data_IF_779704823922
#
_entry.id   IF_779704823922
#
_cell.length_a   1.000
_cell.length_b   1.000
_cell.length_c   1.000
_cell.angle_alpha   90.00
_cell.angle_beta   90.00
_cell.angle_gamma   90.00
#
_symmetry.space_group_name_H-M   'P 1'
#
loop_
_entity.id
_entity.type
_entity.pdbx_description
1 polymer ?
#
# COMPACT_ATOMS: atom_id res chain seq x y z
N UNK A 1 0.03 2.04 19.00
CA UNK A 1 -0.16 2.69 17.92
C UNK A 1 -1.02 2.46 17.22
N UNK A 2 -1.94 3.33 16.67
CA UNK A 2 -2.84 3.21 15.53
C UNK A 2 -2.51 3.09 14.31
N UNK A 3 -2.87 2.32 13.18
CA UNK A 3 -2.81 2.00 12.01
C UNK A 3 -2.54 3.83 11.50
N UNK A 4 -3.89 5.08 11.82
CA UNK A 4 -3.35 6.06 11.03
C UNK A 4 -2.46 6.53 12.01
N UNK A 5 -2.14 7.08 13.19
CA UNK A 5 -0.99 7.40 13.84
C UNK A 5 0.37 6.65 12.96
N UNK A 6 0.73 5.36 13.09
CA UNK A 6 1.62 4.82 11.94
C UNK A 6 1.84 5.34 10.88
N UNK A 7 0.88 5.85 9.86
CA UNK A 7 1.05 5.99 8.53
C UNK A 7 1.42 7.33 8.75
N UNK A 8 0.91 8.63 9.82
CA UNK A 8 1.06 10.03 9.53
C UNK A 8 2.48 10.26 10.30
N UNK A 9 3.22 9.66 11.12
CA UNK A 9 4.21 9.12 11.54
C UNK A 9 5.48 8.54 10.57
N UNK A 10 5.25 8.26 9.41
CA UNK A 10 6.11 7.12 8.38
C UNK A 10 5.66 7.88 7.20
N UNK A 11 4.85 8.76 7.09
CA UNK A 11 4.44 9.45 5.81
C UNK A 11 4.23 8.62 4.62
N UNK A 12 3.41 7.64 5.23
CA UNK A 12 2.58 6.98 4.32
C UNK A 12 1.22 7.38 3.42
N UNK A 13 1.31 7.37 2.56
CA UNK A 13 -0.16 8.28 1.72
C UNK A 13 -1.04 6.94 1.17
N UNK A 14 -2.56 7.02 0.96
CA UNK A 14 -2.93 5.77 0.76
C UNK A 14 -3.84 6.83 -0.79
N UNK A 15 -3.31 6.28 -2.49
CA UNK A 15 -3.63 6.99 -3.24
C UNK A 15 -4.79 6.39 -4.55
N UNK A 16 -6.07 6.87 -4.08
CA UNK A 16 -7.22 5.89 -4.95
C UNK A 16 -6.47 6.22 -6.41
N UNK A 17 -6.46 4.95 -7.29
CA UNK A 17 -6.10 4.91 -8.69
C UNK A 17 -7.33 4.06 -9.47
N UNK A 18 -7.79 4.13 -10.64
CA UNK A 18 -8.02 3.54 -11.44
C UNK A 18 -7.21 2.80 -12.06
N UNK A 19 -6.85 1.14 -11.84
CA UNK A 19 -6.40 0.48 -12.50
C UNK A 19 -6.84 -0.73 -13.01
N UNK A 20 -6.10 -1.65 -14.04
CA UNK A 20 -7.06 -2.97 -14.34
C UNK A 20 -7.16 -3.52 -13.37
N UNK A 21 -8.06 -4.54 -13.06
CA UNK A 21 -8.58 -5.27 -12.24
C UNK A 21 -7.99 -6.18 -11.90
N UNK A 22 -7.59 -7.08 -12.68
CA UNK A 22 -6.40 -8.00 -12.55
C UNK A 22 -4.94 -7.29 -11.10
N UNK A 23 -5.06 -6.13 -11.52
CA UNK A 23 -4.09 -5.18 -10.05
C UNK A 23 -4.84 -4.77 -8.94
N UNK A 24 -4.42 -5.19 -7.76
CA UNK A 24 -5.36 -4.52 -6.76
C UNK A 24 -4.85 -3.48 -5.75
N UNK A 25 -3.26 -2.96 -5.85
CA UNK A 25 -2.60 -2.13 -5.53
C UNK A 25 -1.39 -2.58 -5.56
N UNK A 26 -0.38 -1.42 -5.15
CA UNK A 26 0.78 -1.40 -4.54
C UNK A 26 1.61 -0.18 -3.86
N UNK A 27 2.78 -0.53 -2.94
CA UNK A 27 3.50 0.09 -2.53
C UNK A 27 4.34 1.26 -3.61
N UNK A 28 4.83 1.88 -3.29
CA UNK A 28 5.97 2.64 -3.73
C UNK A 28 6.63 3.58 -2.57
N UNK A 29 8.16 3.83 -2.85
CA UNK A 29 8.61 4.82 -2.05
C UNK A 29 8.93 5.76 -2.04
N UNK A 30 7.95 7.01 -1.64
CA UNK A 30 7.99 8.51 -2.03
C UNK A 30 10.20 8.84 -1.99
N UNK A 31 9.86 9.81 -2.67
CA UNK A 31 11.27 11.03 -2.70
C UNK A 31 12.12 11.10 -1.62
N UNK A 32 10.85 11.57 -0.15
CA UNK A 32 10.91 11.95 0.90
C UNK A 32 10.74 10.99 2.24
N UNK A 33 11.72 10.00 1.66
CA UNK A 33 11.62 9.30 3.11
C UNK A 33 10.36 8.09 3.48
N UNK A 34 9.38 8.88 2.60
CA UNK A 34 7.47 8.38 2.97
C UNK A 34 7.45 7.03 2.07
N UNK A 35 5.99 6.47 2.00
CA UNK A 35 5.56 5.44 1.20
C UNK A 35 3.86 5.98 0.26
N UNK A 36 3.86 5.63 -0.71
CA UNK A 36 2.61 5.53 -1.29
C UNK A 36 2.12 4.34 -1.68
N UNK A 37 1.00 3.80 -0.67
CA UNK A 37 0.13 2.92 -1.27
C UNK A 37 -0.76 3.32 -2.72
N UNK A 38 -0.70 2.75 -3.58
CA UNK A 38 -2.02 3.12 -4.29
C UNK A 38 -2.48 1.93 -4.12
N UNK A 39 -4.07 1.79 -4.59
CA UNK A 39 -5.39 0.58 -4.04
C UNK A 39 -6.27 1.10 -5.24
N UNK A 40 -6.52 -0.05 -5.88
CA UNK A 40 -7.65 0.42 -7.10
C UNK A 40 -9.19 0.59 -6.57
N UNK A 41 -9.47 1.38 -7.12
CA UNK A 41 -10.65 2.04 -7.22
C UNK A 41 -12.09 1.01 -7.72
N UNK A 42 -11.42 0.89 -8.79
CA UNK A 42 -12.67 -0.85 -9.41
C UNK A 42 -12.91 -1.87 -8.60
N UNK A 43 -12.13 -2.26 -7.29
CA UNK A 43 -12.48 -3.17 -6.26
C UNK A 43 -13.32 -2.66 -5.14
N UNK A 44 -13.99 -3.27 -4.46
CA UNK A 44 -14.94 -2.92 -3.60
C UNK A 44 -14.18 -2.53 -2.22
N UNK A 45 -14.79 -1.57 -1.69
CA UNK A 45 -14.40 -1.39 -0.26
C UNK A 45 -13.05 -2.18 0.35
N UNK A 46 -14.09 -3.36 1.07
CA UNK A 46 -13.51 -4.34 1.19
C UNK A 46 -12.15 -4.80 0.78
N UNK A 47 -12.51 -4.92 0.08
CA UNK A 47 -11.10 -5.39 -0.78
C UNK A 47 -9.78 -4.12 -1.28
N UNK A 48 -10.17 -3.33 -0.97
CA UNK A 48 -9.58 -2.23 -1.07
C UNK A 48 -9.01 -2.28 0.25
N UNK A 49 -9.81 -2.17 1.40
CA UNK A 49 -9.03 -2.13 2.84
C UNK A 49 -8.19 -3.51 3.05
N UNK A 50 -8.25 -5.03 2.22
CA UNK A 50 -7.55 -5.95 2.32
C UNK A 50 -6.05 -5.23 2.27
N UNK A 51 -6.22 -5.07 0.62
CA UNK A 51 -5.28 -4.12 -0.13
C UNK A 51 -4.39 -2.97 0.98
N UNK A 52 -4.90 -2.61 1.27
CA UNK A 52 -4.10 -1.27 2.13
C UNK A 52 -3.43 -2.15 3.64
N UNK A 53 -4.09 -2.91 3.86
CA UNK A 53 -3.39 -4.02 5.41
C UNK A 53 -2.65 -4.71 4.63
N UNK A 54 -2.51 -5.48 3.57
CA UNK A 54 -1.85 -6.18 3.13
C UNK A 54 -0.21 -5.19 2.78
N UNK A 55 -0.21 -4.24 2.03
CA UNK A 55 0.56 -2.68 1.71
C UNK A 55 1.29 -2.68 2.93
N UNK A 56 0.41 -1.93 4.09
CA UNK A 56 1.04 -1.49 5.22
C UNK A 56 1.69 -2.94 5.51
N UNK A 57 1.63 -3.99 5.82
CA UNK A 57 2.48 -5.20 6.32
C UNK A 57 4.35 -4.95 5.73
N UNK A 58 3.71 -5.17 4.47
CA UNK A 58 5.22 -4.74 3.63
C UNK A 58 5.41 -3.95 4.15
N UNK A 59 5.34 -2.22 4.38
CA UNK A 59 5.94 -1.11 4.61
C UNK A 59 6.64 -1.79 6.42
N UNK A 60 5.93 -1.92 7.09
CA UNK A 60 6.01 -2.26 8.53
C UNK A 60 7.50 -3.40 8.74
N UNK A 61 7.38 -4.73 7.56
CA UNK A 61 8.53 -5.19 7.49
C UNK A 61 9.98 -5.04 6.67
N UNK A 62 9.73 -3.61 6.31
CA UNK A 62 10.72 -3.60 5.53
C UNK A 62 11.29 -4.13 3.80
N UNK A 63 10.40 -4.75 3.61
CA UNK A 63 10.01 -5.41 2.49
C UNK A 63 10.00 -4.75 1.10
N UNK A 64 9.51 -3.43 1.20
CA UNK A 64 9.15 -3.18 -0.30
C UNK A 64 10.37 -2.59 -0.64
N UNK A 65 9.79 -3.32 -1.83
CA UNK A 65 11.17 -2.92 -3.39
C UNK A 65 12.14 -4.15 -3.12
N UNK A 66 11.88 -5.66 -2.62
CA UNK A 66 12.17 -6.88 -2.60
C UNK A 66 11.81 -7.30 -3.90
N UNK A 67 12.84 -8.00 -4.70
CA UNK A 67 12.17 -8.08 -5.66
C UNK A 67 12.00 -10.08 -5.92
N UNK A 68 11.66 -10.37 -4.47
CA UNK A 68 11.95 -11.90 -4.32
C UNK A 68 10.60 -11.95 -3.86
N UNK A 69 9.58 -10.68 -3.38
CA UNK A 69 8.29 -10.77 -3.16
C UNK A 69 7.58 -10.60 -4.37
N UNK A 70 6.54 -11.39 -4.97
CA UNK A 70 6.25 -11.66 -5.82
C UNK A 70 4.66 -12.03 -5.10
N UNK A 71 3.50 -11.32 -4.86
CA UNK A 71 2.21 -11.94 -4.72
C UNK A 71 1.73 -12.38 -6.03
N UNK A 72 1.74 -13.29 -6.11
CA UNK A 72 0.36 -14.23 -7.15
C UNK A 72 -1.18 -13.99 -7.04
#
# INVERSE_FOLDING_TARGET
MTAKAYMETHGIRVIPQDLPCSVRGFVVKDDLDGYCIIVNTRHTREQQQRTIRHELAHIQRGEVGNPLYTEY
#
